data_IF_635765307345
#
_entry.id   IF_635765307345
#
_cell.length_a   1.000
_cell.length_b   1.000
_cell.length_c   1.000
_cell.angle_alpha   90.00
_cell.angle_beta   90.00
_cell.angle_gamma   90.00
#
_symmetry.space_group_name_H-M   'P 1'
#
loop_
_entity.id
_entity.type
_entity.pdbx_description
1 polymer ?
#
# COMPACT_ATOMS: atom_id res chain seq x y z
N UNK A 1 0.98 5.27 13.99
CA UNK A 1 0.41 6.91 14.14
C UNK A 1 0.56 7.42 15.54
N UNK A 2 0.67 6.73 16.91
CA UNK A 2 0.75 7.16 18.24
C UNK A 2 1.99 8.23 18.21
N UNK A 3 3.02 7.68 17.42
CA UNK A 3 4.03 7.78 17.32
C UNK A 3 4.54 9.31 16.76
N UNK A 4 3.45 9.48 15.76
CA UNK A 4 3.12 11.00 14.87
C UNK A 4 2.75 11.84 15.66
N UNK A 5 1.17 10.77 16.67
CA UNK A 5 0.66 11.66 17.17
C UNK A 5 1.62 12.55 18.27
N UNK A 6 1.96 11.84 18.89
CA UNK A 6 3.19 12.32 20.43
C UNK A 6 4.39 12.92 19.39
N UNK A 7 4.43 13.10 18.47
CA UNK A 7 5.56 13.89 17.47
C UNK A 7 7.14 13.47 17.67
N UNK A 8 7.28 11.88 18.37
CA UNK A 8 8.42 11.35 18.12
C UNK A 8 8.82 10.78 16.34
N UNK A 9 9.50 11.94 16.03
CA UNK A 9 9.97 11.72 14.76
C UNK A 9 11.03 10.35 14.27
N UNK A 10 11.74 10.05 15.33
CA UNK A 10 12.31 8.92 15.25
C UNK A 10 11.84 7.64 15.49
N UNK A 11 11.33 7.61 16.35
CA UNK A 11 10.05 6.43 16.31
C UNK A 11 9.30 6.30 15.07
N UNK A 12 8.73 7.62 15.02
CA UNK A 12 7.62 7.57 13.58
C UNK A 12 8.67 6.53 12.47
N UNK A 13 10.00 7.37 12.19
CA UNK A 13 10.66 6.84 11.16
C UNK A 13 10.74 5.60 10.92
N UNK A 14 11.03 5.46 12.19
CA UNK A 14 11.90 3.39 12.50
C UNK A 14 10.63 2.63 12.01
N UNK A 15 9.39 3.03 12.45
CA UNK A 15 8.20 1.67 12.22
C UNK A 15 7.53 2.41 11.48
N UNK A 16 7.71 3.76 10.54
CA UNK A 16 7.27 3.84 9.14
C UNK A 16 8.18 2.67 8.14
N UNK A 17 9.53 2.44 8.45
CA UNK A 17 10.58 1.65 7.62
C UNK A 17 9.81 0.08 7.78
N UNK A 18 9.41 -0.48 9.06
CA UNK A 18 9.06 -1.94 9.61
C UNK A 18 7.99 -2.00 8.58
N UNK A 19 6.93 -1.28 8.63
CA UNK A 19 5.60 -1.13 7.77
C UNK A 19 5.88 -1.20 6.22
N UNK A 20 7.16 -0.49 5.77
CA UNK A 20 7.16 -0.68 3.99
C UNK A 20 8.12 -2.04 4.07
N UNK A 21 8.72 -2.26 5.05
CA UNK A 21 9.30 -3.91 5.09
C UNK A 21 8.16 -4.91 5.33
N UNK A 22 7.23 -4.85 5.93
CA UNK A 22 6.06 -6.01 5.59
C UNK A 22 5.64 -6.00 4.76
N UNK A 23 5.13 -5.43 3.91
CA UNK A 23 4.55 -5.36 2.80
C UNK A 23 5.32 -5.71 1.66
N UNK A 24 6.83 -5.26 1.70
CA UNK A 24 7.53 -6.34 0.51
C UNK A 24 7.92 -7.45 1.17
N UNK A 25 7.51 -7.97 2.56
CA UNK A 25 7.97 -9.27 2.94
C UNK A 25 6.34 -10.12 2.56
N UNK A 26 4.79 -9.30 2.68
CA UNK A 26 3.73 -9.87 2.28
C UNK A 26 3.89 -10.16 0.42
N UNK A 27 4.56 -9.55 -0.31
CA UNK A 27 4.53 -9.50 -1.72
C UNK A 27 5.45 -10.60 -2.14
N UNK A 28 6.87 -10.99 -1.49
CA UNK A 28 7.88 -11.96 -1.21
C UNK A 28 6.82 -13.46 -0.99
N UNK A 29 5.85 -13.22 -0.16
CA UNK A 29 5.32 -14.32 0.09
C UNK A 29 4.20 -14.71 -1.05
N UNK A 30 3.50 -13.81 -1.18
CA UNK A 30 2.62 -13.61 -2.80
C UNK A 30 3.03 -14.47 -3.49
N UNK A 31 4.55 -13.95 -3.99
CA UNK A 31 5.04 -14.31 -5.33
C UNK A 31 4.92 -15.58 -5.42
N UNK A 32 5.23 -16.76 -4.25
CA UNK A 32 5.32 -18.21 -3.93
C UNK A 32 4.08 -19.27 -4.53
N UNK A 33 3.33 -18.20 -4.92
CA UNK A 33 2.31 -19.37 -5.86
C UNK A 33 1.60 -18.15 -7.04
N UNK A 34 1.54 -18.84 -8.09
CA UNK A 34 1.09 -18.63 -9.46
C UNK A 34 -0.25 -17.78 -9.50
N UNK A 35 -1.44 -18.05 -8.27
CA UNK A 35 -2.48 -18.25 -8.02
C UNK A 35 -2.59 -16.51 -7.60
N UNK A 36 -1.53 -15.73 -7.00
CA UNK A 36 -1.24 -14.60 -6.11
C UNK A 36 -0.68 -13.43 -7.02
N UNK A 37 -0.30 -14.03 -8.73
CA UNK A 37 0.32 -13.26 -9.38
C UNK A 37 -0.28 -12.26 -10.10
N UNK A 38 0.18 -11.19 -10.05
CA UNK A 38 -0.49 -9.70 -11.01
C UNK A 38 -0.15 -10.18 -12.32
N UNK A 39 1.20 -10.86 -13.17
CA UNK A 39 1.22 -11.03 -13.87
C UNK A 39 0.31 -12.13 -15.20
N UNK A 40 0.16 -12.99 -14.36
CA UNK A 40 -0.99 -13.73 -15.18
C UNK A 40 -2.64 -13.16 -15.06
N UNK A 41 -2.96 -12.40 -14.42
CA UNK A 41 -3.63 -11.74 -14.59
C UNK A 41 -3.98 -10.66 -15.62
N UNK A 42 -2.58 -9.77 -15.92
CA UNK A 42 -2.62 -8.86 -16.92
C UNK A 42 -2.50 -9.86 -18.23
N UNK A 43 -1.63 -10.88 -18.02
CA UNK A 43 -1.38 -11.41 -19.42
C UNK A 43 -2.65 -12.29 -20.25
N UNK A 44 -3.29 -12.82 -18.61
CA UNK A 44 -5.04 -13.47 -19.31
C UNK A 44 -5.83 -12.40 -19.90
N UNK A 45 -5.84 -11.43 -19.57
CA UNK A 45 -6.66 -10.13 -20.24
C UNK A 45 -6.10 -9.46 -21.96
N UNK A 46 -4.10 -9.96 -21.82
CA UNK A 46 -3.66 -9.54 -23.37
C UNK A 46 -3.85 -10.33 -24.32
N UNK A 47 -4.00 -11.79 -23.53
CA UNK A 47 -4.21 -12.68 -24.32
C UNK A 47 -5.86 -13.45 -25.42
N UNK A 48 -6.85 -11.78 -24.48
CA UNK A 48 -8.03 -11.98 -25.41
C UNK A 48 -7.99 -11.07 -26.49
N UNK A 49 -6.66 -10.08 -26.70
CA UNK A 49 -6.95 -8.98 -27.63
C UNK A 49 -6.20 -9.68 -29.12
N UNK A 50 -7.05 -8.97 -30.12
CA UNK A 50 -6.78 -9.23 -31.58
C UNK A 50 -5.64 -8.26 -32.15
N UNK A 51 -5.84 -7.57 -31.72
CA UNK A 51 -4.86 -6.36 -32.32
C UNK A 51 -3.92 -5.62 -30.93
N UNK A 52 -2.69 -5.18 -31.75
CA UNK A 52 -2.00 -4.24 -30.82
C UNK A 52 -2.65 -3.32 -29.63
N UNK A 53 -3.48 -2.74 -30.49
CA UNK A 53 -4.07 -1.82 -29.71
C UNK A 53 -5.15 -2.21 -28.61
N UNK A 54 -5.82 -3.38 -28.79
CA UNK A 54 -6.86 -3.97 -28.12
C UNK A 54 -6.19 -4.75 -26.97
N UNK A 55 -5.09 -4.87 -26.99
CA UNK A 55 -3.95 -5.80 -26.23
C UNK A 55 -3.34 -4.75 -25.33
N UNK A 56 -3.09 -3.64 -25.52
CA UNK A 56 -3.18 -2.39 -24.80
C UNK A 56 -4.46 -1.52 -24.08
N UNK A 57 -5.34 -2.14 -24.17
CA UNK A 57 -6.78 -1.21 -23.88
C UNK A 57 -7.19 -2.44 -22.77
N UNK A 58 -7.17 -3.85 -23.25
CA UNK A 58 -7.38 -4.94 -21.69
C UNK A 58 -6.03 -5.14 -20.77
N UNK A 59 -4.91 -4.59 -20.86
CA UNK A 59 -3.84 -4.48 -20.21
C UNK A 59 -4.29 -3.27 -18.99
N UNK A 60 -5.22 -2.13 -19.97
CA UNK A 60 -5.48 -1.10 -18.70
C UNK A 60 -6.50 -1.61 -18.32
N UNK A 61 -7.85 -1.96 -19.14
CA UNK A 61 -8.88 -2.47 -17.55
C UNK A 61 -8.55 -3.18 -16.97
N UNK A 62 -7.61 -4.20 -17.08
CA UNK A 62 -7.19 -5.41 -16.11
C UNK A 62 -6.49 -4.21 -14.96
N UNK A 63 -6.03 -3.86 -15.07
CA UNK A 63 -5.48 -3.09 -14.24
C UNK A 63 -6.29 -1.75 -13.08
N UNK A 64 -7.00 -1.17 -14.33
CA UNK A 64 -7.70 -0.56 -13.66
C UNK A 64 -9.28 -1.27 -12.75
N UNK A 65 -9.73 -2.03 -13.01
CA UNK A 65 -10.77 -2.86 -12.66
C UNK A 65 -10.48 -3.48 -11.00
N UNK A 66 -9.01 -3.68 -10.87
CA UNK A 66 -8.38 -3.86 -9.48
C UNK A 66 -8.06 -2.69 -8.45
N UNK A 67 -7.74 -1.51 -9.09
CA UNK A 67 -7.23 -0.47 -8.67
C UNK A 67 -8.29 0.72 -8.42
N UNK A 68 -8.21 1.66 -9.36
CA UNK A 68 -9.38 2.88 -9.86
C UNK A 68 -10.69 2.50 -9.99
N UNK A 69 -11.00 1.39 -10.66
CA UNK A 69 -12.42 1.17 -10.95
C UNK A 69 -12.91 1.93 -11.86
N UNK A 70 -12.31 3.45 -12.28
CA UNK A 70 -12.55 3.93 -13.13
C UNK A 70 -11.31 5.01 -13.73
N UNK A 71 -11.57 5.32 -14.34
CA UNK A 71 -10.25 6.74 -15.19
C UNK A 71 -10.15 7.74 -14.19
N UNK A 72 -10.92 8.17 -13.43
CA UNK A 72 -10.56 8.98 -12.05
C UNK A 72 -10.78 8.94 -10.51
N UNK A 73 -10.52 7.48 -10.53
CA UNK A 73 -10.83 6.75 -9.24
C UNK A 73 -12.26 6.61 -8.71
N UNK A 74 -13.00 6.21 -9.19
CA UNK A 74 -14.72 6.73 -8.96
C UNK A 74 -14.83 5.96 -7.75
N UNK A 75 -14.41 4.47 -7.44
CA UNK A 75 -14.54 3.63 -6.82
C UNK A 75 -13.24 3.04 -6.31
N UNK A 76 -12.48 3.67 -6.08
CA UNK A 76 -11.01 3.40 -5.40
C UNK A 76 -10.83 2.13 -4.40
N UNK A 77 -10.17 1.19 -5.32
CA UNK A 77 -9.59 -0.01 -4.11
C UNK A 77 -10.91 -1.07 -3.78
N UNK A 78 -12.14 -1.11 -4.84
CA UNK A 78 -13.27 -1.43 -4.56
C UNK A 78 -12.82 -2.95 -4.67
N UNK A 79 -12.51 -3.34 -5.74
CA UNK A 79 -12.27 -4.84 -6.64
C UNK A 79 -10.86 -5.31 -5.99
N UNK A 80 -10.01 -4.52 -5.22
CA UNK A 80 -8.36 -4.84 -4.68
C UNK A 80 -8.15 -6.26 -4.61
N UNK A 81 -6.67 -6.72 -4.38
CA UNK A 81 -6.31 -8.11 -4.44
C UNK A 81 -4.85 -7.77 -4.02
N UNK A 82 -4.61 -8.90 -2.87
CA UNK A 82 -3.41 -9.27 -2.34
C UNK A 82 -2.39 -9.81 -3.10
N UNK A 83 -2.37 -9.92 -4.19
CA UNK A 83 -1.61 -10.05 -5.10
C UNK A 83 0.10 -9.06 -5.33
N UNK A 84 0.99 -10.55 -5.13
CA UNK A 84 2.52 -9.85 -5.89
C UNK A 84 2.59 -8.84 -7.02
N UNK A 85 3.33 -7.89 -6.70
CA UNK A 85 3.19 -6.76 -8.44
C UNK A 85 2.29 -6.10 -7.93
N UNK A 86 0.85 -6.57 -7.29
CA UNK A 86 -0.19 -4.99 -7.08
C UNK A 86 0.89 -4.40 -5.29
N UNK A 87 0.89 -5.45 -4.42
CA UNK A 87 1.24 -4.95 -3.27
C UNK A 87 2.72 -4.09 -3.17
N UNK A 88 3.58 -4.62 -4.34
CA UNK A 88 4.98 -3.63 -4.42
C UNK A 88 4.90 -2.76 -5.43
N UNK A 89 3.94 -2.90 -6.19
CA UNK A 89 3.93 -1.55 -6.98
C UNK A 89 2.81 -0.57 -7.17
N UNK A 90 1.54 -0.91 -6.08
CA UNK A 90 0.63 -0.49 -6.06
C UNK A 90 0.37 0.11 -4.77
N UNK A 91 0.36 -0.59 -3.74
CA UNK A 91 -0.24 -0.52 -2.31
C UNK A 91 1.59 0.31 -1.39
N UNK A 92 2.38 -0.53 -1.81
CA UNK A 92 3.84 0.02 -1.03
C UNK A 92 4.22 1.44 -1.79
N UNK A 93 4.18 2.15 -2.70
CA UNK A 93 3.97 2.80 -3.11
C UNK A 93 3.72 4.24 -2.73
N UNK A 94 2.18 3.86 -2.76
CA UNK A 94 0.96 4.91 -1.84
C UNK A 94 1.59 4.93 -0.48
N UNK A 95 1.27 3.99 0.00
CA UNK A 95 2.02 4.29 1.50
C UNK A 95 3.44 4.63 1.80
N UNK A 96 3.93 4.16 1.15
CA UNK A 96 5.48 5.03 1.12
C UNK A 96 5.61 6.78 1.03
N UNK A 97 4.45 7.74 0.25
CA UNK A 97 4.59 8.46 -0.06
C UNK A 97 3.65 9.12 1.07
N UNK A 98 2.50 8.13 1.54
CA UNK A 98 1.83 9.05 2.84
C UNK A 98 2.78 9.42 3.78
N UNK A 99 3.72 7.98 4.27
CA UNK A 99 4.59 8.03 4.81
C UNK A 99 5.73 9.10 5.38
N UNK A 100 5.84 9.29 3.79
CA UNK A 100 6.63 10.45 3.55
C UNK A 100 6.68 11.91 4.21
N UNK A 101 5.31 12.08 3.75
CA UNK A 101 4.21 13.53 4.13
C UNK A 101 4.31 13.78 5.24
N UNK A 102 4.19 12.43 6.13
CA UNK A 102 4.00 12.68 7.27
C UNK A 102 4.97 12.59 8.04
N UNK A 103 6.28 12.41 7.74
CA UNK A 103 8.00 12.40 7.99
C UNK A 103 8.06 14.20 7.95
N UNK A 104 7.83 14.25 6.80
CA UNK A 104 7.91 15.79 6.31
C UNK A 104 7.28 16.63 7.36
N UNK A 105 5.85 17.22 7.91
CA UNK A 105 5.23 17.39 8.66
C UNK A 105 5.56 17.48 10.20
N UNK A 106 6.21 16.40 10.39
CA UNK A 106 6.85 16.27 11.53
C UNK A 106 8.45 17.24 12.15
N UNK A 107 9.09 17.23 10.57
CA UNK A 107 10.26 17.49 10.50
C UNK A 107 9.99 19.03 10.66
N UNK A 108 8.91 19.88 10.10
CA UNK A 108 9.10 21.17 10.08
C UNK A 108 7.88 21.58 11.24
N UNK A 109 7.25 21.08 11.88
CA UNK A 109 6.38 20.96 12.84
C UNK A 109 5.20 21.46 12.05
N UNK A 110 4.97 20.90 10.95
CA UNK A 110 3.29 21.33 10.17
C UNK A 110 2.55 20.18 10.49
N UNK A 111 1.33 20.38 9.51
CA UNK A 111 0.29 19.34 9.54
C UNK A 111 0.18 18.68 7.97
N UNK A 112 -0.36 17.68 7.86
CA UNK A 112 -0.57 16.85 6.33
C UNK A 112 -1.84 17.73 6.01
N UNK A 113 -1.70 17.90 4.83
CA UNK A 113 -2.95 18.18 4.13
C UNK A 113 -3.59 17.18 3.29
N UNK A 114 -4.22 15.85 3.56
CA UNK A 114 -4.80 15.18 3.26
C UNK A 114 -5.25 15.07 1.51
N UNK A 115 -5.89 16.64 1.35
CA UNK A 115 -6.39 16.47 -0.33
C UNK A 115 -5.14 16.99 -1.03
N UNK A 116 -4.56 17.26 -0.88
CA UNK A 116 -2.66 17.28 -1.38
C UNK A 116 -2.31 15.83 -1.87
N UNK A 117 -1.83 15.36 -0.20
CA UNK A 117 -1.47 14.01 -0.34
C UNK A 117 -2.16 12.94 -0.65
N UNK A 118 -4.00 13.02 -0.63
CA UNK A 118 -4.54 12.13 -2.34
C UNK A 118 -4.13 12.46 -3.30
N UNK A 119 -3.85 13.71 -3.86
CA UNK A 119 -3.83 14.12 -4.95
C UNK A 119 -2.40 13.64 -5.72
N UNK A 120 -1.40 13.63 -4.47
CA UNK A 120 -0.13 13.23 -4.71
C UNK A 120 -0.17 11.66 -5.03
N UNK A 121 -0.57 10.97 -4.55
CA UNK A 121 -0.81 9.31 -4.51
C UNK A 121 -1.50 8.88 -5.63
N UNK A 122 -2.55 9.77 -5.93
CA UNK A 122 -3.29 9.55 -7.28
C UNK A 122 -1.95 9.54 -8.64
N UNK A 123 -1.57 10.67 -8.92
CA UNK A 123 -0.92 10.95 -9.81
C UNK A 123 0.51 10.66 -9.62
N UNK A 124 1.02 10.22 -8.84
CA UNK A 124 2.58 9.56 -8.71
C UNK A 124 2.18 8.41 -8.88
N UNK A 125 1.06 7.45 -7.90
CA UNK A 125 1.17 5.94 -8.23
C UNK A 125 0.01 5.77 -8.91
N UNK A 126 -1.23 5.95 -8.41
CA UNK A 126 -2.31 5.12 -8.72
C UNK A 126 -2.36 5.46 -10.40
N UNK A 127 -2.20 7.00 -10.65
CA UNK A 127 -2.88 7.05 -12.26
C UNK A 127 -1.29 6.16 -13.00
N UNK A 128 -0.07 6.55 -12.99
CA UNK A 128 0.69 5.43 -13.17
C UNK A 128 0.89 3.97 -13.51
N UNK A 129 0.10 3.42 -12.10
CA UNK A 129 0.40 2.04 -12.27
C UNK A 129 -0.75 1.78 -13.45
N UNK A 130 -1.91 2.11 -13.28
CA UNK A 130 -2.87 2.28 -14.72
C UNK A 130 -2.40 2.49 -15.97
N UNK A 131 -1.26 3.09 -16.45
CA UNK A 131 -1.17 3.54 -17.81
C UNK A 131 0.58 3.12 -18.04
N UNK A 132 0.93 1.76 -17.00
CA UNK A 132 2.13 1.95 -17.15
C UNK A 132 2.31 -0.10 -18.09
N UNK A 133 3.38 0.00 -18.69
CA UNK A 133 3.07 -1.38 -19.19
C UNK A 133 4.41 -2.50 -18.41
N UNK A 134 4.85 -2.20 -17.46
CA UNK A 134 5.58 -3.05 -16.34
C UNK A 134 5.14 -4.70 -16.79
N UNK A 135 5.92 -5.17 -17.45
CA UNK A 135 5.76 -6.55 -17.40
C UNK A 135 5.98 -7.37 -15.31
N UNK A 136 4.93 -8.21 -15.35
CA UNK A 136 5.34 -8.98 -14.16
C UNK A 136 5.32 -10.37 -14.26
N UNK A 137 6.05 -11.37 -13.54
CA UNK A 137 6.15 -12.52 -13.43
C UNK A 137 4.89 -13.18 -13.70
N UNK A 138 4.79 -14.56 -14.34
CA UNK A 138 3.78 -14.90 -14.21
C UNK A 138 3.82 -16.32 -14.03
N UNK A 139 4.79 -17.36 -13.75
CA UNK A 139 5.40 -18.24 -12.77
C UNK A 139 5.72 -18.02 -11.28
N UNK A 140 5.72 -19.45 -10.33
CA UNK A 140 6.08 -18.24 -8.87
C UNK A 140 7.19 -18.46 -8.49
N UNK A 141 7.85 -17.84 -7.79
CA UNK A 141 9.63 -17.26 -7.91
C UNK A 141 10.05 -18.37 -7.50
N UNK A 142 9.75 -19.56 -7.00
CA UNK A 142 9.94 -20.84 -6.13
C UNK A 142 10.30 -21.33 -5.25
N UNK A 143 10.32 -20.12 -4.45
CA UNK A 143 10.55 -20.04 -2.84
C UNK A 143 9.21 -20.91 -2.24
N UNK A 144 10.00 -22.07 -1.32
CA UNK A 144 8.68 -22.53 -0.78
C UNK A 144 7.65 -22.19 0.18
N UNK A 145 6.63 -21.66 -0.09
CA UNK A 145 5.82 -20.74 0.53
C UNK A 145 5.80 -20.97 1.78
N UNK A 146 5.67 -22.19 3.06
CA UNK A 146 5.25 -22.83 4.00
C UNK A 146 6.71 -22.48 4.82
N UNK A 147 7.52 -22.63 4.25
CA UNK A 147 9.50 -22.22 4.96
C UNK A 147 9.15 -20.75 5.38
N UNK A 148 8.98 -20.59 3.90
CA UNK A 148 8.94 -18.28 3.65
C UNK A 148 8.06 -18.30 4.93
N UNK A 149 6.73 -19.04 4.89
CA UNK A 149 5.46 -18.31 5.65
C UNK A 149 6.17 -18.49 7.49
N UNK A 150 6.76 -19.35 7.73
CA UNK A 150 8.23 -19.85 9.00
C UNK A 150 8.52 -18.73 9.30
N UNK A 151 9.66 -18.58 8.05
CA UNK A 151 10.24 -17.45 8.53
C UNK A 151 9.92 -15.89 8.66
N UNK A 152 8.58 -15.39 7.73
CA UNK A 152 8.09 -14.58 8.47
C UNK A 152 7.39 -14.46 9.68
N UNK A 153 7.09 -15.07 9.80
CA UNK A 153 6.04 -15.35 11.02
C UNK A 153 7.04 -15.24 12.20
N UNK A 154 8.20 -15.82 12.66
CA UNK A 154 9.59 -15.88 13.13
C UNK A 154 9.70 -14.27 13.68
N UNK A 155 10.08 -13.68 12.02
CA UNK A 155 10.51 -12.41 12.07
C UNK A 155 9.55 -11.17 12.48
N UNK A 156 8.24 -11.32 12.26
CA UNK A 156 7.41 -10.40 12.88
C UNK A 156 6.95 -10.59 14.32
N UNK A 157 6.82 -11.86 14.68
CA UNK A 157 6.34 -12.14 15.96
C UNK A 157 7.37 -11.64 17.00
N UNK A 158 8.57 -11.55 16.44
CA UNK A 158 9.81 -11.00 17.45
C UNK A 158 9.47 -9.43 17.38
N UNK A 159 9.74 -8.48 16.60
CA UNK A 159 9.50 -7.21 16.31
C UNK A 159 8.43 -7.17 16.46
N UNK A 160 7.39 -7.69 16.72
CA UNK A 160 5.88 -7.17 17.18
C UNK A 160 5.90 -7.13 18.76
N UNK A 161 6.62 -8.23 19.49
CA UNK A 161 6.35 -7.78 21.28
C UNK A 161 6.81 -6.40 21.41
N UNK A 162 7.61 -5.90 20.44
CA UNK A 162 8.17 -4.21 20.57
C UNK A 162 7.11 -3.21 20.37
N UNK A 163 6.20 -3.94 19.89
CA UNK A 163 4.64 -3.12 19.57
C UNK A 163 3.85 -3.03 20.72
N UNK A 164 3.86 -3.86 21.23
CA UNK A 164 2.88 -4.90 21.64
C UNK A 164 2.10 -3.66 23.16
N UNK A 165 3.06 -2.53 23.67
CA UNK A 165 2.99 -1.69 24.38
C UNK A 165 1.76 -0.37 23.58
N UNK A 166 0.56 -0.94 23.72
CA UNK A 166 -0.35 0.64 23.62
C UNK A 166 -0.10 1.20 24.16
N UNK A 167 -0.23 2.22 24.08
CA UNK A 167 -0.18 3.47 25.18
C UNK A 167 -1.78 3.61 26.14
N UNK A 168 -1.26 2.75 27.89
CA UNK A 168 -2.64 2.90 28.44
C UNK A 168 -3.31 4.31 28.62
N UNK A 169 -2.29 5.39 28.69
CA UNK A 169 -2.96 6.64 28.63
C UNK A 169 -3.99 7.05 27.36
N UNK A 170 -4.78 7.19 27.54
CA UNK A 170 -5.58 8.14 26.16
C UNK A 170 -5.50 9.47 26.78
N UNK A 171 -4.71 10.35 25.50
CA UNK A 171 -4.31 11.35 25.69
C UNK A 171 -5.78 12.20 26.16
N UNK A 172 -5.51 12.88 27.23
CA UNK A 172 -6.79 13.73 27.50
C UNK A 172 -6.78 15.13 26.34
N UNK A 173 -7.76 14.47 25.91
CA UNK A 173 -7.98 15.91 24.30
C UNK A 173 -9.03 16.90 25.14
N UNK A 174 -8.27 17.86 25.51
CA UNK A 174 -9.19 18.59 26.66
C UNK A 174 -10.07 19.53 25.95
N UNK A 175 -11.25 19.30 25.94
CA UNK A 175 -12.80 19.51 25.47
C UNK A 175 -12.98 20.62 25.83
N UNK A 176 -12.42 21.70 24.89
CA UNK A 176 -12.92 23.29 24.95
C UNK A 176 -14.30 23.45 24.85
N UNK A 177 -14.84 23.82 25.76
CA UNK A 177 -16.48 23.94 26.03
C UNK A 177 -17.21 24.08 25.03
N UNK A 178 -18.62 23.37 24.22
CA UNK A 178 -19.37 24.31 23.41
C UNK A 178 -20.30 24.45 24.50
N UNK A 179 -20.26 26.15 24.64
CA UNK A 179 -21.68 26.53 25.36
C UNK A 179 -23.01 26.58 24.38
N UNK A 180 -23.89 25.68 24.88
CA UNK A 180 -25.26 25.52 24.33
C UNK A 180 -25.58 27.14 24.39
N UNK A 181 -26.11 27.81 23.29
CA UNK A 181 -27.22 28.32 22.85
C UNK A 181 -28.10 28.03 22.68
N UNK A 182 -29.37 28.36 23.84
CA UNK A 182 -30.58 27.83 23.77
C UNK A 182 -31.05 28.83 22.54
#
# INVERSE_FOLDING_TARGET
MDTYTLKNAAAFKHYSNLFKELLQNIDRLLATNQHFLLGRWLESAKSLATTSLERQKYEYNARNQITLWGPQGQIVDYANKQWSGVVQDFFLPRWSLFLQEMELALATNGTINESKVRDKIFRKVELPFNTDRKKFPVEASGEDALELARELYQIWSERSREMKKLPKEFLKIRKKGRKAFV
#
